data_IF_467109470770
#
_entry.id   IF_467109470770
#
_cell.length_a   1.000
_cell.length_b   1.000
_cell.length_c   1.000
_cell.angle_alpha   90.00
_cell.angle_beta   90.00
_cell.angle_gamma   90.00
#
_symmetry.space_group_name_H-M   'P 1'
#
loop_
_entity.id
_entity.type
_entity.pdbx_description
1 polymer ?
#
# COMPACT_ATOMS: atom_id res chain seq x y z
N UNK A 1 29.79 -21.69 13.92
CA UNK A 1 31.20 -21.59 13.86
C UNK A 1 31.60 -20.41 12.90
N UNK A 2 31.36 -20.63 11.16
CA UNK A 2 32.23 -19.60 10.45
C UNK A 2 31.17 -18.36 10.35
N UNK A 3 30.13 -18.26 10.82
CA UNK A 3 28.85 -17.07 10.76
C UNK A 3 29.24 -16.24 11.91
N UNK A 4 29.65 -16.75 12.82
CA UNK A 4 29.94 -15.76 14.43
C UNK A 4 31.40 -15.53 14.15
N UNK A 5 32.56 -16.10 13.59
CA UNK A 5 33.72 -15.28 13.01
C UNK A 5 33.54 -14.48 12.02
N UNK A 6 33.10 -14.61 11.29
CA UNK A 6 32.18 -13.69 10.53
C UNK A 6 31.59 -12.22 10.72
N UNK A 7 31.13 -12.59 11.81
CA UNK A 7 30.34 -11.42 12.36
C UNK A 7 31.08 -10.60 13.53
N UNK A 8 31.77 -11.58 14.40
CA UNK A 8 33.01 -10.97 14.94
C UNK A 8 33.64 -9.44 14.25
N UNK A 9 34.35 -9.99 13.10
CA UNK A 9 35.04 -9.28 12.53
C UNK A 9 34.62 -8.12 11.77
N UNK A 10 33.37 -8.45 11.31
CA UNK A 10 32.55 -6.98 10.91
C UNK A 10 31.90 -6.48 12.07
N UNK A 11 32.07 -6.30 13.29
CA UNK A 11 30.86 -5.87 14.05
C UNK A 11 31.96 -4.89 15.61
N UNK A 12 33.27 -5.76 16.15
CA UNK A 12 34.12 -5.39 16.72
C UNK A 12 34.85 -4.28 16.57
N UNK A 13 34.83 -2.99 16.89
CA UNK A 13 35.44 -2.11 16.69
C UNK A 13 37.04 -1.87 16.74
N UNK A 14 37.28 -2.64 18.05
CA UNK A 14 38.63 -2.70 18.81
C UNK A 14 39.42 -4.58 19.31
N UNK A 15 40.55 -4.88 19.12
CA UNK A 15 41.16 -5.77 19.19
C UNK A 15 40.73 -6.67 20.00
N UNK A 16 40.29 -5.91 21.37
CA UNK A 16 40.42 -6.20 22.78
C UNK A 16 38.84 -7.12 22.69
N UNK A 17 37.79 -6.44 21.97
CA UNK A 17 36.48 -6.74 22.04
C UNK A 17 36.70 -7.97 20.97
N UNK A 18 36.70 -7.75 20.24
CA UNK A 18 37.69 -9.19 18.87
C UNK A 18 38.22 -10.22 19.39
N UNK A 19 39.11 -10.35 20.35
CA UNK A 19 39.77 -11.69 21.34
C UNK A 19 38.51 -11.93 22.44
N UNK A 20 37.57 -10.82 23.17
CA UNK A 20 36.72 -11.45 23.95
C UNK A 20 35.59 -12.18 23.56
N UNK A 21 35.20 -11.75 22.17
CA UNK A 21 34.12 -12.79 21.06
C UNK A 21 35.03 -14.05 20.59
N UNK A 22 35.98 -14.11 20.15
CA UNK A 22 36.90 -15.32 20.10
C UNK A 22 37.01 -16.20 20.42
N UNK A 23 37.20 -15.41 22.30
CA UNK A 23 37.20 -16.56 23.10
C UNK A 23 35.74 -16.87 24.05
N UNK A 24 34.62 -16.42 23.65
CA UNK A 24 33.27 -16.62 23.60
C UNK A 24 32.15 -17.77 22.37
N UNK A 25 33.36 -17.67 21.13
CA UNK A 25 33.26 -18.16 20.12
C UNK A 25 33.70 -19.61 20.58
N UNK A 26 35.06 -19.72 20.92
CA UNK A 26 35.62 -20.81 21.36
C UNK A 26 34.97 -21.62 22.63
N UNK A 27 34.56 -20.90 23.98
CA UNK A 27 33.91 -21.56 24.35
C UNK A 27 32.10 -22.03 24.43
N UNK A 28 31.53 -21.30 23.39
CA UNK A 28 30.29 -21.97 22.55
C UNK A 28 31.13 -23.19 21.64
N UNK A 29 31.87 -22.79 20.99
CA UNK A 29 32.06 -24.47 20.03
C UNK A 29 32.67 -25.73 20.94
N UNK A 30 33.38 -25.38 22.14
CA UNK A 30 33.55 -26.76 22.72
C UNK A 30 32.37 -26.75 23.71
N UNK A 31 31.20 -26.38 24.04
CA UNK A 31 30.03 -27.25 24.64
C UNK A 31 29.54 -27.36 23.55
N UNK A 32 29.49 -27.23 22.49
CA UNK A 32 28.48 -28.04 21.11
C UNK A 32 29.92 -29.25 20.67
N UNK A 33 30.69 -29.83 21.37
CA UNK A 33 31.60 -30.86 20.79
C UNK A 33 31.87 -30.53 19.53
N UNK A 34 32.74 -28.95 19.49
CA UNK A 34 33.69 -29.06 18.29
C UNK A 34 35.19 -29.15 18.52
N UNK A 35 36.27 -29.42 17.82
CA UNK A 35 37.38 -29.16 18.46
C UNK A 35 38.00 -28.03 18.42
N UNK A 36 38.85 -27.87 19.83
CA UNK A 36 39.27 -26.81 19.19
C UNK A 36 39.90 -26.68 18.11
N UNK A 37 41.08 -26.90 17.61
CA UNK A 37 41.37 -26.95 16.18
C UNK A 37 41.14 -26.70 15.13
N UNK A 38 39.81 -26.88 15.19
CA UNK A 38 38.69 -27.00 13.68
C UNK A 38 38.05 -25.21 14.17
N UNK A 39 38.30 -24.90 15.27
CA UNK A 39 37.79 -23.56 15.84
C UNK A 39 38.60 -22.43 15.47
N UNK A 40 40.24 -22.86 15.80
CA UNK A 40 40.87 -22.13 15.47
C UNK A 40 41.52 -21.92 13.70
N UNK A 41 41.49 -23.38 13.61
CA UNK A 41 41.63 -23.09 11.87
C UNK A 41 40.60 -22.52 11.33
N UNK A 42 39.49 -22.36 11.76
CA UNK A 42 38.31 -21.04 11.21
C UNK A 42 38.56 -19.71 11.30
N UNK A 43 38.99 -19.69 12.84
CA UNK A 43 39.05 -18.03 13.11
C UNK A 43 40.70 -17.74 12.23
N UNK A 44 41.65 -18.37 11.99
CA UNK A 44 43.06 -18.46 11.41
C UNK A 44 42.44 -17.65 9.76
N UNK A 45 42.43 -18.55 9.49
CA UNK A 45 41.58 -18.41 7.74
C UNK A 45 40.82 -16.95 7.97
N UNK A 46 39.96 -16.95 8.38
CA UNK A 46 38.89 -15.76 8.14
C UNK A 46 39.51 -14.48 8.76
N UNK A 47 40.61 -14.88 9.83
CA UNK A 47 41.70 -13.26 9.90
C UNK A 47 42.34 -13.06 8.89
N UNK A 48 42.84 -14.19 8.58
CA UNK A 48 43.89 -13.69 7.23
C UNK A 48 42.60 -13.45 6.04
N UNK A 49 41.34 -13.68 5.41
CA UNK A 49 41.06 -13.19 4.28
C UNK A 49 40.59 -11.60 4.81
N UNK A 50 40.14 -11.13 5.73
CA UNK A 50 39.48 -10.12 6.59
C UNK A 50 40.67 -9.21 6.09
N UNK A 51 41.88 -9.32 6.50
CA UNK A 51 43.32 -8.63 6.57
C UNK A 51 43.75 -8.58 4.82
N UNK A 52 43.24 -9.34 4.12
CA UNK A 52 43.48 -9.04 2.52
C UNK A 52 42.73 -7.98 2.28
N UNK A 53 41.56 -8.55 2.38
CA UNK A 53 40.53 -7.79 2.25
C UNK A 53 40.43 -6.10 2.54
N UNK A 54 40.83 -5.87 3.57
CA UNK A 54 41.40 -4.61 3.74
C UNK A 54 41.97 -4.04 2.86
N UNK A 55 43.52 -4.53 3.04
CA UNK A 55 44.86 -3.94 2.13
C UNK A 55 44.17 -3.77 0.86
N UNK A 56 43.19 -4.64 0.20
CA UNK A 56 42.97 -4.56 -1.44
C UNK A 56 41.67 -3.13 -1.59
N UNK A 57 41.03 -2.86 -0.64
CA UNK A 57 40.18 -1.60 -0.41
C UNK A 57 40.93 -0.26 -0.46
N UNK A 58 42.47 -0.52 0.61
CA UNK A 58 42.98 0.77 0.69
C UNK A 58 43.98 1.26 -0.49
N UNK A 59 44.46 0.31 -1.57
CA UNK A 59 45.36 0.48 -2.31
C UNK A 59 44.53 0.69 -3.70
N UNK A 60 43.38 0.57 -3.92
CA UNK A 60 42.62 0.69 -4.94
C UNK A 60 42.47 2.30 -4.97
N UNK A 61 43.00 3.59 -5.92
CA UNK A 61 42.20 4.62 -6.05
C UNK A 61 41.09 4.65 -6.35
N UNK A 62 40.20 5.30 -5.56
CA UNK A 62 38.33 4.98 -6.50
C UNK A 62 38.42 5.98 -7.41
N UNK A 63 38.98 5.29 -9.01
CA UNK A 63 38.54 5.91 -9.67
C UNK A 63 36.99 5.66 -9.98
N UNK A 64 36.26 6.72 -9.25
CA UNK A 64 35.08 6.80 -9.86
C UNK A 64 34.88 7.23 -10.83
N UNK A 65 34.75 6.31 -11.99
CA UNK A 65 34.54 6.66 -13.72
C UNK A 65 33.52 6.99 -13.43
N UNK A 66 33.11 8.13 -13.78
CA UNK A 66 31.53 8.84 -13.68
C UNK A 66 30.76 8.62 -15.26
N UNK A 67 30.78 7.30 -14.85
CA UNK A 67 29.96 6.98 -16.30
C UNK A 67 28.69 6.96 -15.42
N UNK A 68 28.24 7.59 -16.59
CA UNK A 68 26.45 8.36 -16.56
C UNK A 68 25.40 7.10 -16.50
N UNK A 69 24.83 6.39 -15.15
CA UNK A 69 24.21 5.40 -14.59
C UNK A 69 23.01 4.74 -15.30
N UNK A 70 22.77 4.53 -16.16
CA UNK A 70 20.98 3.84 -16.54
C UNK A 70 20.41 2.68 -16.21
N UNK A 71 19.80 2.58 -15.46
CA UNK A 71 18.56 1.74 -15.15
C UNK A 71 17.89 0.60 -16.08
N UNK A 72 17.82 -0.39 -16.23
CA UNK A 72 16.80 -1.01 -16.88
C UNK A 72 16.67 -2.33 -16.63
N UNK A 73 15.17 -2.00 -15.95
CA UNK A 73 14.13 -3.33 -16.51
C UNK A 73 13.87 -4.13 -17.26
N UNK A 74 14.00 -5.53 -16.49
CA UNK A 74 13.87 -6.81 -17.82
C UNK A 74 13.12 -7.59 -17.41
N UNK A 75 11.94 -8.35 -17.94
CA UNK A 75 11.87 -9.49 -17.78
C UNK A 75 12.31 -10.77 -17.27
N UNK A 76 12.55 -11.67 -16.26
CA UNK A 76 13.90 -12.78 -15.91
C UNK A 76 12.86 -13.99 -16.93
N UNK A 77 13.29 -14.17 -17.94
CA UNK A 77 13.23 -15.70 -18.99
C UNK A 77 14.65 -16.39 -18.99
N UNK A 78 15.01 -16.99 -17.64
CA UNK A 78 16.33 -17.70 -17.67
C UNK A 78 17.33 -17.27 -18.30
N UNK A 79 17.77 -17.85 -19.07
CA UNK A 79 18.82 -17.75 -19.94
C UNK A 79 18.72 -16.64 -21.02
N UNK A 80 17.60 -16.86 -21.43
CA UNK A 80 17.10 -15.45 -22.59
C UNK A 80 17.53 -14.53 -22.47
N UNK A 81 17.22 -13.78 -20.83
CA UNK A 81 17.67 -12.79 -20.05
C UNK A 81 18.84 -12.64 -20.23
N UNK A 82 19.63 -13.55 -19.79
CA UNK A 82 21.37 -13.12 -19.55
C UNK A 82 22.09 -12.71 -20.59
N UNK A 83 21.57 -13.75 -21.89
CA UNK A 83 22.07 -13.39 -23.44
C UNK A 83 21.58 -12.05 -24.00
N UNK A 84 20.79 -11.81 -23.45
CA UNK A 84 19.66 -10.32 -24.12
C UNK A 84 20.52 -9.56 -22.74
N UNK A 85 20.83 -9.46 -22.04
CA UNK A 85 21.67 -8.38 -20.67
C UNK A 85 23.41 -7.98 -21.52
N UNK A 86 23.73 -9.20 -21.48
CA UNK A 86 25.48 -9.30 -21.92
C UNK A 86 25.41 -8.98 -23.60
N UNK A 87 24.46 -9.04 -24.91
CA UNK A 87 24.24 -8.50 -26.08
C UNK A 87 24.29 -6.70 -25.48
N UNK A 88 23.16 -6.57 -25.17
CA UNK A 88 23.07 -4.70 -24.64
C UNK A 88 24.25 -4.80 -24.30
N UNK A 89 25.03 -4.95 -23.21
CA UNK A 89 26.25 -4.41 -22.14
C UNK A 89 27.33 -4.29 -23.51
N UNK A 90 27.47 -5.32 -24.29
CA UNK A 90 28.65 -5.31 -25.09
C UNK A 90 28.16 -4.30 -26.23
N UNK A 91 27.06 -4.43 -26.67
CA UNK A 91 26.53 -2.89 -27.48
C UNK A 91 27.04 -2.09 -26.95
N UNK A 92 26.53 -1.60 -26.18
CA UNK A 92 26.83 -0.43 -24.72
C UNK A 92 28.59 -0.02 -24.92
N UNK A 93 28.88 -0.82 -24.35
CA UNK A 93 30.57 -0.85 -24.11
C UNK A 93 31.15 -0.25 -25.42
N UNK A 94 30.64 -0.96 -26.75
CA UNK A 94 31.04 -0.72 -28.01
C UNK A 94 30.65 1.19 -28.10
N UNK A 95 29.39 1.01 -28.26
CA UNK A 95 28.73 2.23 -28.58
C UNK A 95 29.20 4.04 -27.60
N UNK A 96 29.02 3.49 -26.50
CA UNK A 96 28.76 4.71 -25.21
C UNK A 96 29.54 4.26 -24.24
N UNK A 97 31.29 4.53 -24.03
CA UNK A 97 31.94 3.57 -23.61
C UNK A 97 31.83 4.28 -21.83
N UNK A 98 30.61 5.37 -21.63
CA UNK A 98 30.77 6.78 -21.27
C UNK A 98 29.49 6.56 -20.08
N UNK A 99 28.69 5.24 -20.84
CA UNK A 99 27.40 5.05 -20.08
C UNK A 99 27.79 3.65 -19.58
N UNK A 100 26.98 3.65 -17.71
CA UNK A 100 26.65 1.83 -17.38
C UNK A 100 25.66 1.69 -17.18
N UNK A 101 25.06 0.67 -17.87
CA UNK A 101 24.04 0.06 -17.40
C UNK A 101 23.76 -0.58 -16.83
N UNK A 102 22.91 -0.93 -15.44
CA UNK A 102 22.94 -1.81 -14.92
C UNK A 102 20.97 -2.42 -15.11
N UNK A 103 21.18 -3.16 -14.78
CA UNK A 103 20.24 -4.55 -15.29
C UNK A 103 19.22 -4.62 -13.90
N UNK A 104 17.72 -5.07 -13.88
CA UNK A 104 17.44 -5.52 -13.06
C UNK A 104 16.37 -6.51 -13.36
N UNK A 105 15.97 -7.24 -12.78
CA UNK A 105 15.37 -8.85 -13.51
C UNK A 105 14.46 -8.75 -12.08
N UNK A 106 12.89 -8.48 -13.53
CA UNK A 106 11.84 -8.66 -12.68
C UNK A 106 11.24 -9.91 -13.09
N UNK A 107 11.01 -10.81 -11.84
CA UNK A 107 10.59 -11.75 -11.67
C UNK A 107 8.79 -11.77 -12.92
N UNK A 108 8.76 -13.36 -13.46
CA UNK A 108 7.42 -13.01 -14.09
C UNK A 108 6.29 -12.88 -12.95
N UNK A 109 4.94 -12.22 -13.54
CA UNK A 109 4.23 -12.00 -12.61
C UNK A 109 3.58 -13.43 -11.80
N UNK A 110 3.68 -13.40 -10.26
CA UNK A 110 2.88 -14.23 -9.78
C UNK A 110 1.87 -14.49 -10.37
N UNK A 111 1.15 -16.24 -9.73
CA UNK A 111 0.03 -16.69 -10.29
C UNK A 111 -1.64 -15.53 -9.74
N UNK A 112 -0.94 -15.29 -8.68
CA UNK A 112 -1.70 -13.85 -7.66
C UNK A 112 -1.83 -12.94 -8.72
N UNK A 113 -1.16 -12.77 -9.88
CA UNK A 113 -1.55 -11.40 -10.83
C UNK A 113 -2.83 -11.65 -11.22
N UNK A 114 -2.97 -12.97 -12.00
CA UNK A 114 -3.85 -13.74 -12.15
C UNK A 114 -5.47 -14.36 -11.44
N UNK A 115 -5.21 -13.92 -9.96
CA UNK A 115 -6.01 -14.64 -9.25
C UNK A 115 -6.39 -13.64 -8.21
N UNK A 116 -7.26 -13.02 -8.78
CA UNK A 116 -7.80 -12.35 -7.32
C UNK A 116 -7.99 -12.46 -6.30
N UNK A 117 -7.25 -12.45 -4.78
CA UNK A 117 -7.54 -13.62 -3.76
C UNK A 117 -8.65 -12.79 -3.18
N UNK A 118 -9.33 -11.89 -3.94
CA UNK A 118 -10.45 -10.94 -2.60
C UNK A 118 -11.47 -10.52 -4.17
N UNK A 119 -12.92 -10.96 -3.84
CA UNK A 119 -13.83 -10.05 -4.66
C UNK A 119 -13.23 -8.56 -4.53
N UNK A 120 -13.40 -8.16 -5.69
CA UNK A 120 -13.62 -6.24 -5.93
C UNK A 120 -14.51 -6.09 -5.08
N UNK A 121 -14.60 -5.19 -4.64
CA UNK A 121 -15.40 -4.25 -3.42
C UNK A 121 -15.97 -3.38 -4.44
N UNK A 122 -17.54 -3.71 -4.36
CA UNK A 122 -17.87 -2.46 -5.14
C UNK A 122 -18.31 -1.17 -4.53
N UNK A 123 -17.50 0.28 -5.53
CA UNK A 123 -17.42 1.71 -5.12
C UNK A 123 -18.17 2.08 -3.85
N UNK A 124 -19.35 2.19 -3.89
CA UNK A 124 -20.27 2.35 -2.34
C UNK A 124 -20.29 1.83 -1.69
N UNK A 125 -19.73 0.11 -1.53
CA UNK A 125 -19.31 -0.32 -0.33
C UNK A 125 -18.24 -0.52 0.13
N UNK A 126 -17.41 0.53 0.05
CA UNK A 126 -15.82 0.40 0.40
C UNK A 126 -16.05 1.90 1.72
N UNK A 127 -14.84 1.06 2.53
CA UNK A 127 -14.81 1.87 3.47
C UNK A 127 -13.05 2.78 3.34
N UNK A 128 -12.78 3.82 3.92
CA UNK A 128 -11.91 4.85 4.92
C UNK A 128 -11.77 5.59 3.18
N UNK A 129 -12.47 6.28 2.80
CA UNK A 129 -12.34 6.69 1.10
C UNK A 129 -12.56 8.17 1.38
N UNK A 130 -11.94 8.94 0.61
CA UNK A 130 -12.34 10.11 -0.01
C UNK A 130 -13.32 10.30 -0.68
N UNK A 131 -14.44 10.80 -0.66
CA UNK A 131 -15.25 11.24 -1.57
C UNK A 131 -15.82 12.64 -2.49
N UNK A 132 -16.03 13.21 -3.53
CA UNK A 132 -16.12 13.80 -3.71
C UNK A 132 -17.74 14.36 -5.01
N UNK A 133 -18.55 15.05 -4.31
CA UNK A 133 -19.88 15.12 -4.92
C UNK A 133 -20.66 16.18 -5.27
N UNK A 134 -20.55 16.66 -6.63
CA UNK A 134 -20.85 18.10 -7.37
C UNK A 134 -21.93 18.35 -7.12
N UNK A 135 -22.16 20.07 -6.79
CA UNK A 135 -24.00 20.38 -7.47
C UNK A 135 -23.89 20.66 -8.59
N UNK A 136 -25.37 20.23 -9.15
CA UNK A 136 -25.38 20.41 -10.61
C UNK A 136 -25.75 21.68 -11.14
N UNK A 137 -25.83 22.45 -10.62
CA UNK A 137 -26.74 24.04 -10.60
C UNK A 137 -25.76 25.21 -10.04
N UNK A 138 -24.65 24.67 -9.72
CA UNK A 138 -23.36 25.60 -9.23
C UNK A 138 -21.76 25.14 -9.27
N UNK A 139 -21.30 26.26 -9.51
CA UNK A 139 -19.75 25.34 -8.65
C UNK A 139 -19.24 25.09 -7.93
N UNK A 140 -19.96 25.17 -6.79
CA UNK A 140 -19.36 24.58 -5.57
C UNK A 140 -19.89 23.06 -5.29
N UNK A 141 -18.81 22.05 -4.38
CA UNK A 141 -18.36 20.81 -4.63
C UNK A 141 -18.64 20.46 -2.91
N UNK A 142 -18.51 19.41 -2.76
CA UNK A 142 -18.28 18.71 -1.12
C UNK A 142 -17.29 17.77 -1.38
N UNK A 143 -16.37 17.48 -0.93
CA UNK A 143 -15.08 16.59 -0.45
C UNK A 143 -15.21 15.95 0.70
N UNK A 144 -15.73 14.51 0.74
CA UNK A 144 -15.63 14.25 2.42
C UNK A 144 -14.71 13.04 2.58
N UNK A 145 -14.41 12.97 3.64
CA UNK A 145 -14.16 11.55 4.46
C UNK A 145 -14.65 10.63 5.29
N UNK A 146 -14.29 9.73 4.96
CA UNK A 146 -15.74 8.56 6.03
C UNK A 146 -14.95 7.28 6.39
N UNK A 147 -14.61 7.00 7.12
CA UNK A 147 -14.15 5.76 7.64
C UNK A 147 -15.35 4.49 7.32
N UNK A 148 -16.64 5.20 7.22
CA UNK A 148 -18.06 4.03 7.14
C UNK A 148 -18.36 3.72 5.56
N UNK A 149 -18.60 2.88 5.21
CA UNK A 149 -19.33 2.69 4.33
C UNK A 149 -19.51 3.75 3.10
N UNK A 150 -19.10 4.29 2.15
CA UNK A 150 -19.21 5.29 1.28
C UNK A 150 -21.09 5.19 1.20
N UNK A 151 -21.81 4.31 1.16
CA UNK A 151 -23.15 4.16 1.02
C UNK A 151 -24.02 4.88 2.13
N UNK A 152 -23.44 4.50 3.34
CA UNK A 152 -23.87 5.06 4.36
C UNK A 152 -23.90 6.57 4.65
N UNK A 153 -22.56 7.05 4.42
CA UNK A 153 -22.31 8.22 4.78
C UNK A 153 -23.03 8.89 3.60
N UNK A 154 -23.39 8.55 2.44
CA UNK A 154 -24.37 9.52 1.53
C UNK A 154 -25.61 8.93 1.81
N UNK A 155 -26.33 8.05 2.32
CA UNK A 155 -27.30 8.44 3.12
C UNK A 155 -27.58 9.48 4.18
N UNK A 156 -26.26 8.88 5.18
CA UNK A 156 -26.16 10.64 5.82
C UNK A 156 -26.46 11.84 5.41
N UNK A 157 -25.98 11.87 4.19
CA UNK A 157 -26.07 13.35 3.55
C UNK A 157 -27.50 13.59 3.17
N UNK A 158 -28.10 12.31 3.16
CA UNK A 158 -29.55 13.12 2.48
C UNK A 158 -29.84 12.17 0.72
N UNK A 159 -29.10 11.91 0.19
CA UNK A 159 -29.05 11.09 -0.99
C UNK A 159 -29.58 9.67 -0.91
N UNK A 160 -30.75 10.08 -2.29
CA UNK A 160 -31.88 8.88 -2.28
C UNK A 160 -31.30 7.29 -2.48
N UNK A 161 -31.96 6.44 -1.66
CA UNK A 161 -31.83 5.42 -1.64
C UNK A 161 -31.96 4.73 -3.17
N UNK A 162 -32.54 4.96 -4.39
CA UNK A 162 -32.80 4.72 -5.37
C UNK A 162 -31.43 4.98 -6.40
N UNK A 163 -30.34 5.75 -5.76
CA UNK A 163 -28.99 6.40 -6.91
C UNK A 163 -28.30 5.46 -6.64
N UNK A 164 -28.00 4.25 -5.99
CA UNK A 164 -27.15 3.07 -5.82
C UNK A 164 -28.36 2.02 -6.01
N UNK A 165 -29.19 1.45 -5.68
CA UNK A 165 -29.88 0.58 -5.91
C UNK A 165 -29.69 -0.83 -7.04
N UNK A 166 -29.92 -0.08 -8.29
CA UNK A 166 -28.79 -0.82 -9.71
C UNK A 166 -27.90 -1.59 -9.02
N UNK A 167 -26.90 -1.26 -8.35
CA UNK A 167 -25.34 -1.67 -7.92
C UNK A 167 -25.64 -2.47 -6.74
N UNK A 168 -25.85 -2.61 -5.75
CA UNK A 168 -26.54 -3.27 -4.49
C UNK A 168 -27.25 -4.66 -5.16
N UNK A 169 -27.56 -5.07 -6.14
CA UNK A 169 -28.45 -5.64 -6.34
C UNK A 169 -27.75 -7.73 -6.46
N UNK A 170 -26.41 -7.48 -6.98
CA UNK A 170 -25.57 -8.29 -7.22
C UNK A 170 -25.35 -9.05 -5.78
N UNK A 171 -25.98 -8.57 -4.17
CA UNK A 171 -26.10 -9.27 -3.09
C UNK A 171 -27.34 -10.17 -3.24
N UNK A 172 -28.25 -10.09 -3.85
CA UNK A 172 -29.81 -10.11 -3.23
C UNK A 172 -29.98 -11.29 -4.79
N UNK A 173 -29.15 -11.46 -6.18
CA UNK A 173 -30.05 -12.52 -6.46
C UNK A 173 -29.51 -14.09 -6.22
N UNK A 174 -28.32 -14.48 -5.35
CA UNK A 174 -27.87 -15.16 -4.59
C UNK A 174 -29.02 -16.38 -3.73
N UNK A 175 -29.57 -15.34 -3.12
CA UNK A 175 -31.27 -15.32 -1.96
C UNK A 175 -32.05 -15.72 -2.36
N UNK A 176 -32.32 -15.81 -4.00
CA UNK A 176 -33.73 -16.13 -4.29
C UNK A 176 -33.61 -17.69 -4.64
N UNK A 177 -32.50 -18.67 -4.73
CA UNK A 177 -32.37 -20.01 -4.37
C UNK A 177 -32.61 -20.66 -4.12
N UNK A 178 -33.52 -20.75 -2.51
CA UNK A 178 -33.19 -21.14 -0.84
C UNK A 178 -34.50 -20.68 -0.31
N UNK A 179 -35.93 -20.98 -1.07
CA UNK A 179 -37.06 -21.04 0.09
C UNK A 179 -37.10 -21.78 0.85
N UNK A 180 -36.02 -21.97 1.72
CA UNK A 180 -36.03 -23.03 2.88
C UNK A 180 -34.68 -22.32 4.18
N UNK A 181 -34.52 -21.22 3.98
CA UNK A 181 -33.50 -20.76 5.34
C UNK A 181 -34.45 -20.19 6.09
N UNK A 182 -34.48 -21.24 7.27
CA UNK A 182 -34.83 -20.89 8.54
C UNK A 182 -34.26 -19.03 8.94
N UNK A 183 -35.29 -18.20 9.19
CA UNK A 183 -34.56 -17.01 9.57
C UNK A 183 -33.19 -16.86 10.39
N UNK A 184 -32.57 -16.39 9.94
CA UNK A 184 -31.30 -15.98 10.88
C UNK A 184 -31.49 -15.25 12.43
N UNK A 185 -31.31 -15.89 13.37
CA UNK A 185 -31.61 -14.66 14.56
C UNK A 185 -31.53 -13.45 14.42
N UNK A 186 -30.35 -13.11 13.59
CA UNK A 186 -30.57 -11.56 13.66
C UNK A 186 -30.84 -10.58 13.04
N UNK A 187 -31.44 -11.15 11.87
CA UNK A 187 -32.46 -10.47 10.81
C UNK A 187 -33.81 -10.16 11.89
N UNK A 188 -34.40 -11.13 13.17
CA UNK A 188 -35.47 -10.59 13.47
C UNK A 188 -35.29 -9.49 14.53
N UNK A 189 -34.68 -9.79 14.85
CA UNK A 189 -33.67 -8.38 15.58
C UNK A 189 -33.64 -6.71 15.88
N UNK A 190 -33.04 -7.31 14.05
CA UNK A 190 -32.93 -5.68 13.43
C UNK A 190 -34.45 -5.06 13.12
N UNK A 191 -35.12 -6.16 12.08
CA UNK A 191 -36.98 -5.65 12.37
C UNK A 191 -37.39 -5.33 13.03
N UNK A 192 -37.56 -5.52 14.70
CA UNK A 192 -38.02 -5.28 15.95
C UNK A 192 -37.29 -3.68 16.58
N UNK A 193 -36.40 -3.37 15.68
CA UNK A 193 -35.94 -1.88 16.55
C UNK A 193 -36.42 -0.92 15.22
N UNK A 194 -36.54 -1.50 13.88
CA UNK A 194 -37.01 -0.66 13.32
C UNK A 194 -38.71 0.14 13.16
N UNK A 195 -39.40 -1.01 13.73
CA UNK A 195 -40.63 -1.10 14.39
C UNK A 195 -40.96 -0.01 15.81
N UNK A 196 -40.15 0.20 16.27
CA UNK A 196 -40.27 1.03 17.51
C UNK A 196 -39.59 2.71 17.51
N UNK A 197 -39.31 2.83 16.34
CA UNK A 197 -39.16 4.97 15.94
C UNK A 197 -40.10 4.82 15.12
N UNK A 198 -41.42 4.45 15.01
CA UNK A 198 -42.41 5.04 13.98
C UNK A 198 -42.58 6.08 15.12
N UNK A 199 -42.35 6.58 15.69
CA UNK A 199 -43.29 7.99 16.05
C UNK A 199 -42.78 9.22 15.33
N UNK A 200 -44.43 9.83 14.85
CA UNK A 200 -44.75 10.76 14.04
C UNK A 200 -43.97 11.67 15.45
N UNK A 201 -43.42 12.98 14.62
CA UNK A 201 -43.58 14.75 14.70
C UNK A 201 -42.48 14.56 15.83
N UNK A 202 -41.27 14.81 15.68
CA UNK A 202 -40.26 16.12 15.91
C UNK A 202 -39.42 17.02 15.09
N UNK A 203 -39.37 18.43 14.97
CA UNK A 203 -38.27 18.95 14.35
C UNK A 203 -37.34 18.74 14.98
N UNK A 204 -36.39 17.51 15.92
CA UNK A 204 -35.70 17.73 16.62
C UNK A 204 -34.45 18.20 15.51
N UNK A 205 -33.67 19.35 16.23
CA UNK A 205 -32.27 19.73 15.61
C UNK A 205 -31.11 18.58 14.83
N UNK A 206 -31.05 17.51 14.59
CA UNK A 206 -30.12 16.43 13.47
C UNK A 206 -29.30 17.67 13.10
N UNK A 207 -28.35 18.04 13.61
CA UNK A 207 -27.38 18.82 12.64
C UNK A 207 -27.48 18.57 11.15
N UNK A 208 -27.67 19.57 10.33
CA UNK A 208 -28.09 19.05 8.85
C UNK A 208 -26.76 19.11 8.18
N UNK A 209 -26.48 18.51 7.14
CA UNK A 209 -25.50 17.89 6.85
C UNK A 209 -25.41 19.08 5.64
N UNK A 210 -23.80 19.87 5.53
CA UNK A 210 -23.33 20.88 4.83
C UNK A 210 -23.84 21.15 3.38
N UNK A 211 -23.96 19.57 2.54
CA UNK A 211 -24.86 19.09 1.31
C UNK A 211 -26.09 19.25 1.04
N UNK A 212 -27.13 18.84 2.25
CA UNK A 212 -28.12 19.13 2.95
C UNK A 212 -28.78 20.59 3.27
N UNK A 213 -27.74 21.22 3.30
CA UNK A 213 -28.21 22.39 3.68
C UNK A 213 -28.02 23.53 3.01
N UNK A 214 -26.91 22.87 1.67
CA UNK A 214 -26.71 23.85 0.31
C UNK A 214 -28.22 23.28 -0.28
N UNK A 215 -28.47 22.30 -0.59
CA UNK A 215 -30.13 22.12 -1.28
C UNK A 215 -30.96 22.96 -0.51
N UNK A 216 -31.25 22.68 0.76
CA UNK A 216 -32.15 23.48 1.12
C UNK A 216 -32.41 25.20 0.86
N UNK A 217 -31.24 25.80 0.92
CA UNK A 217 -31.19 27.26 1.09
C UNK A 217 -30.89 27.69 -0.52
N UNK A 218 -30.17 26.95 -1.25
CA UNK A 218 -30.15 27.21 -2.79
C UNK A 218 -31.01 26.68 -4.07
N UNK A 219 -32.20 25.62 -3.61
CA UNK A 219 -33.04 24.90 -4.05
C UNK A 219 -32.52 23.85 -5.40
N UNK A 220 -31.29 24.23 -5.44
CA UNK A 220 -30.08 23.41 -6.27
C UNK A 220 -30.03 21.86 -5.60
N UNK A 221 -29.73 21.30 -7.42
CA UNK A 221 -29.62 19.09 -7.05
C UNK A 221 -28.37 19.00 -6.97
N UNK A 222 -28.35 18.25 -6.25
CA UNK A 222 -26.52 17.39 -5.86
C UNK A 222 -26.33 16.16 -7.17
N UNK A 223 -25.38 15.53 -7.85
CA UNK A 223 -25.20 14.95 -8.11
C UNK A 223 -24.65 13.50 -7.44
N UNK A 224 -25.63 12.67 -7.09
CA UNK A 224 -25.60 11.35 -5.98
C UNK A 224 -25.31 10.36 -6.70
N UNK A 225 -25.17 10.33 -8.10
CA UNK A 225 -25.16 8.86 -9.24
C UNK A 225 -23.59 8.98 -10.02
N UNK A 226 -22.76 10.36 -9.71
CA UNK A 226 -21.26 10.25 -9.96
C UNK A 226 -20.85 10.96 -8.89
N UNK A 227 -20.73 10.14 -8.10
CA UNK A 227 -19.88 10.38 -6.76
C UNK A 227 -18.54 9.89 -7.55
N UNK A 228 -17.16 10.56 -7.14
CA UNK A 228 -15.48 10.04 -7.50
C UNK A 228 -15.30 9.62 -5.99
N UNK A 229 -14.65 8.70 -5.90
CA UNK A 229 -13.81 8.36 -5.19
C UNK A 229 -12.29 8.34 -6.03
N UNK A 230 -11.28 8.98 -5.55
CA UNK A 230 -10.21 9.18 -6.29
C UNK A 230 -8.88 8.66 -5.36
N UNK A 231 -7.68 7.93 -5.91
CA UNK A 231 -6.29 8.45 -5.49
C UNK A 231 -5.97 9.24 -5.52
N UNK A 232 -6.41 10.06 -6.99
CA UNK A 232 -5.66 11.46 -6.57
C UNK A 232 -6.08 12.57 -5.72
N UNK A 233 -7.27 12.48 -5.42
CA UNK A 233 -8.04 13.16 -4.20
C UNK A 233 -7.11 12.87 -3.22
N UNK A 234 -6.93 11.62 -2.66
CA UNK A 234 -5.73 11.44 -1.69
C UNK A 234 -3.68 11.75 -2.11
N UNK A 235 -3.90 12.12 -3.16
CA UNK A 235 -2.35 12.32 -3.42
C UNK A 235 -2.54 14.22 -3.52
N UNK A 236 -3.51 15.19 -3.72
CA UNK A 236 -3.63 16.20 -3.49
C UNK A 236 -4.00 16.92 -2.68
N UNK A 237 -4.01 16.09 -1.35
CA UNK A 237 -4.48 16.57 -0.04
C UNK A 237 -5.39 17.78 0.06
N UNK A 238 -6.43 17.91 -0.62
CA UNK A 238 -7.39 19.41 -0.92
C UNK A 238 -7.82 19.95 0.43
N UNK A 239 -8.22 20.58 0.62
CA UNK A 239 -8.65 21.17 2.07
C UNK A 239 -10.14 20.00 2.34
N UNK A 240 -10.12 19.12 3.06
CA UNK A 240 -11.87 18.94 3.50
C UNK A 240 -12.35 19.94 4.06
N UNK A 241 -13.64 19.57 3.78
CA UNK A 241 -14.54 20.28 4.62
C UNK A 241 -14.60 19.36 6.26
N UNK A 242 -14.09 20.62 6.89
CA UNK A 242 -13.44 20.05 8.52
C UNK A 242 -14.75 19.18 9.22
N UNK A 243 -16.00 19.47 9.21
CA UNK A 243 -17.12 19.08 9.42
C UNK A 243 -17.95 18.77 8.97
N UNK A 244 -19.37 17.00 9.12
CA UNK A 244 -20.21 17.06 8.33
C UNK A 244 -21.04 18.55 7.96
N UNK A 245 -20.93 19.18 9.16
CA UNK A 245 -21.83 20.64 8.89
C UNK A 245 -21.27 21.91 8.54
N UNK A 246 -19.69 21.93 8.23
CA UNK A 246 -18.71 23.54 7.72
C UNK A 246 -19.57 23.63 6.65
N UNK A 247 -20.18 24.82 6.54
CA UNK A 247 -20.64 25.70 5.68
C UNK A 247 -19.57 27.02 5.62
N UNK A 248 -19.09 27.48 4.34
CA UNK A 248 -19.54 26.98 2.92
C UNK A 248 -18.62 25.46 2.54
N UNK A 249 -19.69 25.18 1.69
CA UNK A 249 -19.26 24.43 0.35
C UNK A 249 -17.68 24.50 -0.35
N UNK A 250 -16.88 24.24 -0.31
CA UNK A 250 -15.65 24.30 -1.11
C UNK A 250 -15.94 24.73 -2.81
N UNK A 251 -15.52 25.79 -3.16
CA UNK A 251 -15.50 26.14 -4.58
C UNK A 251 -14.48 25.68 -4.66
N UNK A 252 -14.54 24.57 -5.98
CA UNK A 252 -12.95 24.13 -6.48
C UNK A 252 -13.48 24.96 -8.57
N UNK A 253 -11.79 25.32 -8.47
CA UNK A 253 -11.65 25.99 -9.79
C UNK A 253 -12.17 24.69 -10.82
N UNK A 254 -12.70 24.67 -11.83
CA UNK A 254 -13.11 23.83 -13.13
C UNK A 254 -11.61 22.99 -13.32
N UNK A 255 -11.34 21.54 -12.98
CA UNK A 255 -10.03 21.19 -13.35
C UNK A 255 -9.23 20.13 -12.31
N UNK A 256 -10.18 19.38 -11.50
CA UNK A 256 -10.05 18.15 -10.66
C UNK A 256 -9.78 17.41 -12.36
N UNK A 257 -8.93 16.72 -12.72
CA UNK A 257 -8.97 15.48 -13.77
C UNK A 257 -9.69 14.58 -13.33
#
# INVERSE_FOLDING_TARGET
IVSMVNRALNICSTYKHLEDEFNEIRRIGLLNNYPLSFIDTIIGIKLSQHRNKIFTKIDTPIIENDKKKIYVEIPFIQSSTIGLKNKIKHLTNKLKPDLDIQFFFKPPSSTQAFFQNKDPIVKHMKSDVVYYVKCNDCTHSYIGKTERQCIRRLNEHGAPKTAYQQQCNHVSDDLNHNSNIQELRRSSRIRNKTTITNDNNSDNMIAKSSITQHEKETGHHMDWSNFQESLLIKAYEPELNKTTHSVPLLVFPDGLP
#
